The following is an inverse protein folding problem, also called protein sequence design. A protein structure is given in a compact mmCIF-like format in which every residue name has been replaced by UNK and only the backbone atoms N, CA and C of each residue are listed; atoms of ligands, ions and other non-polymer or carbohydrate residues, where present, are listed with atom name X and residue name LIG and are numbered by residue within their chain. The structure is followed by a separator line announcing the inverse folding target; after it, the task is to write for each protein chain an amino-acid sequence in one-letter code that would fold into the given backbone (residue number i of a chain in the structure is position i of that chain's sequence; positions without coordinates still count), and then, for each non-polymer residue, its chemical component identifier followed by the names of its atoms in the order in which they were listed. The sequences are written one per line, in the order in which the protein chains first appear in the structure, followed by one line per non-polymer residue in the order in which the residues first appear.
data_IF_199832806565
#
_entry.id   IF_199832806565
#
_cell.length_a   1.000
_cell.length_b   1.000
_cell.length_c   1.000
_cell.angle_alpha   90.00
_cell.angle_beta   90.00
_cell.angle_gamma   90.00
#
_symmetry.space_group_name_H-M   'P 1'
#
loop_
_entity.id
_entity.type
_entity.pdbx_description
1 polymer ?
#
# COMPACT_ATOMS: atom_id res chain seq x y z
N UNK A 1 -3.12 -7.91 19.89
CA UNK A 1 -3.40 -9.00 18.88
C UNK A 1 -2.43 -7.92 17.34
N UNK A 2 -2.03 -8.88 16.25
CA UNK A 2 -1.54 -8.48 15.58
C UNK A 2 -2.69 -7.25 14.52
N UNK A 3 -2.59 -6.18 13.81
CA UNK A 3 -3.59 -5.65 13.52
C UNK A 3 -3.40 -5.66 11.60
N UNK A 4 -4.71 -6.09 11.04
CA UNK A 4 -4.14 -6.45 9.39
C UNK A 4 -5.83 -5.63 8.97
N UNK A 5 -5.38 -4.83 7.54
CA UNK A 5 -6.85 -4.00 7.08
C UNK A 5 -5.99 -3.94 5.41
N UNK A 6 -7.13 -4.37 4.64
CA UNK A 6 -6.98 -3.71 3.31
C UNK A 6 -6.03 -2.36 3.07
N UNK A 7 -5.56 -1.86 1.73
CA UNK A 7 -5.27 -0.28 1.82
C UNK A 7 -4.80 -0.78 -0.18
N UNK A 8 -4.95 0.40 -0.24
CA UNK A 8 -4.42 0.92 -1.75
C UNK A 8 -2.77 1.19 -1.54
N UNK A 9 -1.73 0.92 -2.51
CA UNK A 9 -1.20 1.17 -2.64
C UNK A 9 -0.25 1.30 -4.05
N UNK A 10 1.16 2.07 -3.95
CA UNK A 10 2.07 2.23 -5.24
C UNK A 10 3.31 1.90 -4.44
N UNK A 11 4.06 0.85 -5.48
CA UNK A 11 5.46 0.85 -5.64
C UNK A 11 6.12 1.07 -6.71
N UNK A 12 7.27 2.05 -5.36
CA UNK A 12 8.20 3.57 -6.15
C UNK A 12 9.56 3.01 -5.57
N UNK A 13 10.50 2.84 -6.58
CA UNK A 13 11.75 2.85 -6.01
C UNK A 13 12.22 1.40 -5.53
N UNK A 14 11.30 0.52 -5.52
CA UNK A 14 11.58 -0.87 -4.26
C UNK A 14 11.27 -0.50 -2.84
N UNK A 15 9.88 0.46 -2.69
CA UNK A 15 9.37 0.39 -1.36
C UNK A 15 7.85 0.52 -1.92
N UNK A 16 7.36 0.27 -0.96
CA UNK A 16 5.64 0.61 -0.88
C UNK A 16 5.37 2.00 0.05
N UNK A 17 4.14 2.43 -0.58
CA UNK A 17 3.52 3.48 -0.43
C UNK A 17 1.97 3.93 -0.18
N UNK A 18 1.33 3.93 1.22
CA UNK A 18 0.07 4.27 0.85
C UNK A 18 -0.11 5.00 2.03
N UNK A 19 -1.27 6.13 1.99
CA UNK A 19 -1.87 6.99 2.67
C UNK A 19 -3.13 6.66 3.93
N UNK A 20 -3.29 7.13 4.86
CA UNK A 20 -4.53 7.47 5.71
C UNK A 20 -4.81 8.70 6.52
N UNK A 21 -5.68 8.59 7.23
CA UNK A 21 -5.70 9.94 8.23
C UNK A 21 -4.94 9.97 9.18
N UNK A 22 -4.56 10.84 9.98
CA UNK A 22 -3.45 11.56 10.80
C UNK A 22 -3.48 11.04 12.09
N UNK A 23 -4.74 10.25 12.46
CA UNK A 23 -5.21 9.38 13.13
C UNK A 23 -5.53 7.99 13.43
N UNK A 24 -5.74 6.93 14.30
CA UNK A 24 -6.43 5.82 14.37
C UNK A 24 -5.21 4.71 14.66
N UNK A 25 -6.16 3.50 15.19
CA UNK A 25 -5.48 2.80 15.46
C UNK A 25 -3.88 1.87 14.55
N UNK A 26 -4.63 2.37 13.46
CA UNK A 26 -2.52 1.88 12.02
C UNK A 26 -1.99 2.85 12.63
N UNK A 27 -1.63 4.30 12.68
CA UNK A 27 -0.83 5.31 13.02
C UNK A 27 -0.22 4.45 14.87
N UNK A 28 -1.02 4.08 15.44
CA UNK A 28 -0.88 4.13 17.11
C UNK A 28 -0.25 2.82 16.93
N UNK A 29 -0.32 1.89 16.27
CA UNK A 29 0.36 0.49 15.58
C UNK A 29 1.12 0.98 15.27
N UNK A 30 1.76 1.62 14.34
CA UNK A 30 3.19 1.95 13.69
C UNK A 30 3.96 2.49 14.40
N UNK A 31 3.43 3.46 15.15
CA UNK A 31 4.71 4.18 16.50
C UNK A 31 4.67 3.21 17.26
N UNK A 32 4.18 1.83 17.90
CA UNK A 32 4.70 0.84 18.79
C UNK A 32 5.71 -0.12 18.08
N UNK A 33 5.34 -0.26 16.86
CA UNK A 33 6.21 -1.35 15.96
C UNK A 33 6.32 -0.93 14.50
N UNK A 34 7.74 -1.41 14.37
CA UNK A 34 7.64 -0.65 13.23
C UNK A 34 8.35 -1.67 11.74
N UNK A 35 8.17 -2.98 12.27
CA UNK A 35 7.92 -4.02 11.73
C UNK A 35 6.54 -4.39 10.97
N UNK A 36 6.18 -4.57 9.95
CA UNK A 36 5.16 -5.02 9.14
C UNK A 36 5.49 -6.28 8.28
N UNK A 37 4.08 -6.75 7.46
CA UNK A 37 4.03 -7.78 6.69
C UNK A 37 2.87 -6.99 5.97
N UNK A 38 3.48 -6.97 4.38
CA UNK A 38 2.35 -6.25 3.65
C UNK A 38 2.06 -7.77 2.28
N UNK A 39 1.05 -7.67 2.51
CA UNK A 39 0.61 -8.88 1.42
C UNK A 39 -0.18 -7.96 0.07
N UNK A 40 0.33 -8.49 -1.48
CA UNK A 40 -0.71 -8.38 -2.41
C UNK A 40 -0.81 -9.42 -3.16
N UNK A 41 -2.14 -9.45 -3.30
CA UNK A 41 -2.84 -10.75 -4.57
C UNK A 41 -3.33 -10.14 -5.34
N UNK A 42 -3.56 -10.52 -6.94
CA UNK A 42 -4.65 -10.62 -7.64
C UNK A 42 -5.53 -10.74 -7.43
N UNK A 43 -6.49 -10.57 -8.86
CA UNK A 43 -8.03 -10.97 -8.68
C UNK A 43 -8.54 -12.44 -8.95
N UNK A 44 -7.22 -12.79 -9.15
CA UNK A 44 -7.38 -14.64 -9.88
C UNK A 44 -7.61 -14.35 -10.87
N UNK A 45 -8.11 -15.65 -11.48
CA UNK A 45 -8.06 -16.18 -12.84
C UNK A 45 -9.05 -17.70 -12.61
N UNK A 46 -10.47 -17.64 -13.10
CA UNK A 46 -11.23 -18.96 -13.25
C UNK A 46 -10.37 -19.93 -14.30
N UNK A 47 -9.92 -21.02 -13.37
CA UNK A 47 -9.18 -22.42 -14.69
C UNK A 47 -10.29 -22.41 -15.69
N UNK A 48 -10.10 -22.91 -16.46
CA UNK A 48 -10.36 -23.62 -17.59
C UNK A 48 -12.26 -24.95 -17.30
N UNK A 49 -11.41 -25.60 -15.80
CA UNK A 49 -12.48 -26.64 -15.35
C UNK A 49 -13.88 -26.29 -14.52
N UNK A 50 -13.51 -24.88 -14.95
CA UNK A 50 -14.96 -23.95 -14.46
C UNK A 50 -14.96 -23.87 -12.80
N UNK A 51 -14.23 -24.55 -12.09
CA UNK A 51 -14.51 -24.44 -10.77
C UNK A 51 -12.89 -24.40 -9.68
N UNK A 52 -12.13 -24.51 -9.86
CA UNK A 52 -10.73 -23.84 -9.92
C UNK A 52 -10.21 -22.57 -9.81
N UNK A 53 -9.59 -21.72 -9.09
CA UNK A 53 -8.62 -20.55 -9.47
C UNK A 53 -7.25 -20.58 -9.42
N UNK A 54 -6.47 -19.91 -10.50
CA UNK A 54 -5.32 -19.44 -10.33
C UNK A 54 -5.12 -18.46 -9.80
N UNK A 55 -4.24 -17.79 -8.68
CA UNK A 55 -3.51 -16.58 -7.71
C UNK A 55 -2.62 -16.34 -7.80
N UNK A 56 -1.90 -15.12 -7.97
CA UNK A 56 -0.66 -14.52 -7.85
C UNK A 56 -0.60 -14.25 -5.88
N UNK A 57 0.37 -14.33 -5.16
CA UNK A 57 0.20 -13.37 -4.16
C UNK A 57 1.65 -13.17 -3.79
N UNK A 58 2.18 -11.59 -3.07
CA UNK A 58 3.43 -11.51 -2.52
C UNK A 58 3.31 -10.98 -1.59
N UNK A 59 4.08 -11.58 -0.76
CA UNK A 59 4.46 -10.89 0.40
C UNK A 59 5.48 -10.76 0.96
N UNK A 60 5.41 -9.29 1.86
CA UNK A 60 6.77 -8.87 1.78
C UNK A 60 6.89 -8.46 3.32
N UNK A 61 8.30 -8.56 3.92
CA UNK A 61 8.30 -8.18 5.10
C UNK A 61 9.56 -7.16 5.57
N UNK A 62 8.88 -6.25 6.27
CA UNK A 62 9.77 -4.89 6.11
C UNK A 62 9.47 -3.76 7.38
N UNK A 63 9.75 -2.58 7.27
CA UNK A 63 9.93 -1.87 8.37
C UNK A 63 9.05 -1.17 7.59
N UNK A 64 8.12 -0.32 8.72
CA UNK A 64 7.35 1.27 8.02
C UNK A 64 7.86 2.59 8.75
N UNK A 65 7.84 3.39 7.86
CA UNK A 65 8.01 4.83 8.96
C UNK A 65 6.51 5.43 8.10
N UNK A 66 6.07 6.42 8.78
CA UNK A 66 5.78 8.23 8.36
C UNK A 66 6.65 8.87 7.79
N UNK A 67 6.37 9.38 6.65
CA UNK A 67 7.11 10.51 6.08
C UNK A 67 6.45 11.70 6.74
N UNK A 68 7.73 12.84 7.12
CA UNK A 68 7.74 13.66 7.72
C UNK A 68 8.06 15.09 6.85
N UNK A 69 8.96 14.91 6.05
CA UNK A 69 9.40 16.02 5.15
C UNK A 69 8.09 16.08 3.68
N UNK A 70 7.36 17.44 3.52
CA UNK A 70 6.38 17.63 3.20
C UNK A 70 6.57 17.60 1.35
N UNK A 71 7.66 17.69 1.00
CA UNK A 71 8.28 17.81 -0.42
C UNK A 71 8.33 16.13 -0.69
N UNK A 72 8.70 15.40 -0.02
CA UNK A 72 8.27 13.64 -0.03
C UNK A 72 6.82 13.30 0.23
N UNK A 73 6.22 13.80 0.75
CA UNK A 73 4.81 13.60 0.74
C UNK A 73 4.16 13.65 -0.29
N UNK A 74 4.01 14.86 -0.78
CA UNK A 74 3.55 15.35 -2.04
C UNK A 74 4.22 14.38 -3.31
N UNK A 75 5.19 14.14 -3.41
CA UNK A 75 5.88 13.58 -4.59
C UNK A 75 5.27 11.68 -4.27
N UNK A 76 5.06 11.50 -3.47
CA UNK A 76 4.50 9.80 -3.09
C UNK A 76 2.72 10.07 -3.37
N UNK A 77 2.19 10.68 -2.71
CA UNK A 77 1.06 11.30 -2.95
C UNK A 77 0.29 11.65 -4.01
N UNK A 78 1.35 11.91 -4.98
CA UNK A 78 1.30 12.47 -6.57
C UNK A 78 1.61 10.73 -7.30
N UNK A 79 2.04 10.03 -6.93
CA UNK A 79 2.41 8.76 -7.34
C UNK A 79 1.11 8.30 -7.42
N UNK A 80 0.50 7.72 -5.73
CA UNK A 80 -0.61 7.31 -5.28
C UNK A 80 -1.84 7.81 -6.38
N UNK A 81 -2.12 9.15 -6.16
CA UNK A 81 -3.21 9.55 -6.73
C UNK A 81 -2.86 9.69 -8.52
N UNK A 82 -2.13 9.54 -9.03
CA UNK A 82 -2.24 9.43 -10.38
C UNK A 82 -2.26 7.43 -11.10
N UNK A 83 -2.43 6.75 -9.91
CA UNK A 83 -2.37 5.35 -10.71
C UNK A 83 -3.68 5.32 -10.26
N UNK A 84 -4.29 5.86 -8.97
CA UNK A 84 -5.62 5.65 -9.13
C UNK A 84 -6.75 6.99 -9.64
N UNK A 85 -6.52 7.75 -9.45
CA UNK A 85 -7.45 8.81 -10.31
C UNK A 85 -7.52 8.77 -11.47
N UNK A 86 -8.90 9.44 -12.09
CA UNK A 86 -8.58 9.56 -13.43
C UNK A 86 -8.04 10.68 -14.20
N UNK A 87 -7.27 11.81 -13.83
CA UNK A 87 -6.49 12.43 -14.27
C UNK A 87 -5.37 13.02 -13.25
N UNK A 88 -4.32 13.79 -13.68
CA UNK A 88 -3.01 14.13 -13.07
C UNK A 88 -3.84 16.16 -12.05
N UNK A 89 -4.53 16.40 -12.72
CA UNK A 89 -5.17 17.37 -12.34
C UNK A 89 -6.16 16.72 -11.26
N UNK A 90 -6.88 15.94 -11.22
CA UNK A 90 -7.75 15.02 -9.95
C UNK A 90 -6.77 15.06 -8.81
N UNK A 91 -5.46 14.48 -9.35
CA UNK A 91 -4.26 14.26 -7.98
C UNK A 91 -4.02 15.39 -7.23
N UNK A 92 -3.58 16.94 -8.37
CA UNK A 92 -2.79 18.24 -7.61
C UNK A 92 -3.70 18.61 -6.99
N UNK A 93 -5.32 18.34 -7.27
CA UNK A 93 -6.48 19.45 -6.61
C UNK A 93 -6.69 18.11 -5.10
N UNK A 94 -7.00 17.27 -4.69
CA UNK A 94 -6.55 16.24 -3.83
C UNK A 94 -5.81 16.56 -3.13
N UNK A 95 -4.49 16.80 -3.57
CA UNK A 95 -3.08 16.61 -2.82
C UNK A 95 -3.36 18.49 -2.07
N UNK A 96 -3.56 19.19 -3.05
CA UNK A 96 -3.90 21.09 -2.41
C UNK A 96 -4.99 20.69 -1.37
N UNK A 97 -6.14 20.21 -1.15
CA UNK A 97 -7.10 20.40 -0.41
C UNK A 97 -7.11 19.29 0.63
N UNK A 98 -5.84 17.95 1.09
CA UNK A 98 -6.06 17.77 1.88
C UNK A 98 -4.80 16.76 2.71
N UNK A 99 -4.04 17.63 1.77
CA UNK A 99 -2.09 17.11 2.03
C UNK A 99 -2.03 17.02 3.77
N UNK A 100 -2.44 18.43 4.62
CA UNK A 100 -2.94 19.05 5.71
C UNK A 100 -3.22 17.31 6.65
N UNK A 101 -4.45 16.86 6.13
CA UNK A 101 -4.82 15.86 7.13
C UNK A 101 -4.37 14.55 6.44
N UNK A 102 -4.01 14.00 5.87
CA UNK A 102 -3.38 13.33 5.43
C UNK A 102 -1.92 12.78 5.65
N UNK A 103 -2.04 11.32 6.24
CA UNK A 103 -0.32 10.88 6.56
C UNK A 103 -0.29 9.89 5.30
N UNK A 104 1.13 9.75 4.79
CA UNK A 104 1.90 8.92 4.19
C UNK A 104 2.84 8.14 5.15
N UNK A 105 2.79 6.81 4.39
CA UNK A 105 3.52 5.27 5.26
C UNK A 105 4.53 5.31 4.23
N UNK A 106 5.26 4.86 4.38
CA UNK A 106 6.74 4.06 3.53
C UNK A 106 7.19 2.91 4.38
N UNK A 107 6.84 1.51 3.33
CA UNK A 107 7.58 0.23 3.79
C UNK A 107 8.80 0.10 3.07
N UNK A 108 10.01 0.15 3.31
CA UNK A 108 11.49 -0.31 3.35
C UNK A 108 11.75 -2.25 2.73
N UNK A 109 11.43 -2.79 1.96
CA UNK A 109 11.32 -4.10 1.76
C UNK A 109 12.71 -4.70 2.29
N UNK A 110 12.58 -5.41 3.41
CA UNK A 110 14.04 -6.11 3.98
C UNK A 110 13.40 -7.55 3.49
N UNK A 111 12.14 -8.12 2.91
CA UNK A 111 12.16 -9.92 2.07
C UNK A 111 11.23 -9.71 1.68
N UNK A 112 10.92 -9.85 0.37
CA UNK A 112 9.63 -10.52 -0.42
C UNK A 112 9.84 -12.04 -1.16
N UNK A 113 8.50 -12.63 -1.29
CA UNK A 113 8.52 -13.99 -1.59
C UNK A 113 7.11 -13.60 -2.34
N UNK A 114 7.29 -14.23 -3.17
CA UNK A 114 5.92 -14.77 -4.29
C UNK A 114 5.24 -15.87 -4.07
N UNK A 115 4.40 -16.10 -4.48
CA UNK A 115 3.80 -17.43 -4.34
C UNK A 115 2.26 -17.43 -5.94
N UNK A 116 2.25 -18.69 -6.51
CA UNK A 116 1.36 -18.77 -7.12
C UNK A 116 0.26 -20.00 -6.73
N UNK A 117 -0.97 -20.00 -6.08
CA UNK A 117 -2.13 -20.95 -6.49
C UNK A 117 -2.63 -21.46 -7.22
N UNK A 118 -3.07 -22.48 -7.10
CA UNK A 118 -3.79 -23.59 -7.98
C UNK A 118 -4.71 -24.14 -7.08
N UNK A 119 -6.05 -23.68 -7.06
CA UNK A 119 -6.73 -24.66 -6.40
C UNK A 119 -7.80 -25.75 -7.01
N UNK A 120 -8.01 -26.30 -6.67
CA UNK A 120 -8.70 -27.59 -6.95
C UNK A 120 -10.11 -28.07 -5.92
#
# INVERSE_FOLDING_TARGET
YPYALPMSHVYVNGKIYFHGAMEGHKNDAVERCDRVSYCVMDEGVKNTDGWSYIFRSVIVFGKIRTLTDKAEKIDKLTHLGDKFFPSHDDTVNEISRLLDRTEVFEITIEHMSGKTVQEK
#
